data_IF_413305102727
#
_entry.id   IF_413305102727
#
_cell.length_a   1.000
_cell.length_b   1.000
_cell.length_c   1.000
_cell.angle_alpha   90.00
_cell.angle_beta   90.00
_cell.angle_gamma   90.00
#
_symmetry.space_group_name_H-M   'P 1'
#
loop_
_entity.id
_entity.type
_entity.pdbx_description
1 polymer ?
#
# COMPACT_ATOMS: atom_id res chain seq x y z
N UNK A 1 21.83 85.54 1.49
CA UNK A 1 20.34 85.34 0.53
C UNK A 1 20.97 83.82 0.25
N UNK A 2 19.55 83.08 0.81
CA UNK A 2 18.14 82.92 0.06
C UNK A 2 18.73 81.49 -0.20
N UNK A 3 18.05 80.23 -0.61
CA UNK A 3 16.85 79.66 -0.26
C UNK A 3 16.99 77.96 0.07
N UNK A 4 16.26 77.31 0.83
CA UNK A 4 15.14 76.67 0.53
C UNK A 4 15.52 75.09 -0.18
N UNK A 5 15.15 73.95 0.47
CA UNK A 5 14.15 72.61 1.25
C UNK A 5 14.62 71.48 0.57
N UNK A 6 13.92 70.67 1.57
CA UNK A 6 13.47 69.12 1.41
C UNK A 6 13.16 68.20 0.10
N UNK A 7 13.47 67.08 0.76
CA UNK A 7 12.64 65.83 0.55
C UNK A 7 13.69 64.88 -0.39
N UNK A 8 13.71 63.75 -0.06
CA UNK A 8 12.95 62.46 -0.46
C UNK A 8 13.07 61.40 0.48
N UNK A 9 11.93 60.59 0.89
CA UNK A 9 11.97 59.50 1.88
C UNK A 9 12.15 58.57 0.55
N UNK A 10 13.09 57.54 0.54
CA UNK A 10 12.69 56.07 -0.06
C UNK A 10 12.23 55.21 0.45
N UNK A 11 11.15 54.84 0.47
CA UNK A 11 9.99 53.77 1.03
C UNK A 11 10.88 52.25 0.63
N UNK A 12 11.62 51.65 1.12
CA UNK A 12 12.13 50.34 0.77
C UNK A 12 10.73 49.39 0.75
N UNK A 13 10.40 49.05 -0.34
CA UNK A 13 9.35 47.95 -0.89
C UNK A 13 9.91 46.38 -1.20
N UNK A 14 10.19 45.98 0.30
CA UNK A 14 10.56 44.46 0.27
C UNK A 14 9.72 43.55 -0.72
N UNK A 15 9.55 43.39 -1.85
CA UNK A 15 8.85 42.30 -2.55
C UNK A 15 9.34 40.97 -1.98
N UNK A 16 8.44 40.66 -1.12
CA UNK A 16 8.28 38.82 -0.52
C UNK A 16 7.91 38.09 -1.72
N UNK A 17 8.68 37.49 -3.13
CA UNK A 17 8.51 36.41 -3.34
C UNK A 17 8.23 35.90 -3.01
N UNK A 18 6.86 34.94 -2.54
CA UNK A 18 6.73 33.93 -2.70
C UNK A 18 7.06 32.56 -3.53
N UNK A 19 7.89 31.94 -2.93
CA UNK A 19 8.30 30.89 -3.94
C UNK A 19 7.49 30.05 -3.81
N UNK A 20 6.53 29.46 -4.70
CA UNK A 20 5.53 28.18 -4.29
C UNK A 20 6.34 27.30 -4.65
N UNK A 21 6.58 26.88 -3.47
CA UNK A 21 7.32 24.67 -3.48
C UNK A 21 6.27 24.24 -4.26
N UNK A 22 6.86 23.70 -5.87
CA UNK A 22 6.09 23.05 -6.84
C UNK A 22 6.55 21.98 -6.04
N UNK A 23 5.85 21.17 -4.91
CA UNK A 23 5.79 19.66 -4.78
C UNK A 23 5.97 18.83 -6.21
N UNK A 24 6.96 18.13 -6.47
CA UNK A 24 7.02 17.27 -7.78
C UNK A 24 6.04 16.78 -7.69
N UNK A 25 5.21 16.37 -9.15
CA UNK A 25 3.48 15.63 -9.35
C UNK A 25 4.88 14.17 -9.12
N UNK A 26 3.50 13.29 -8.31
CA UNK A 26 3.99 11.73 -8.59
C UNK A 26 4.01 11.04 -9.96
N UNK A 27 4.56 9.83 -10.05
CA UNK A 27 5.32 9.76 -11.42
C UNK A 27 4.18 8.02 -11.73
N UNK A 28 4.71 7.53 -12.29
CA UNK A 28 4.08 5.98 -12.73
C UNK A 28 5.38 5.61 -11.84
N UNK A 29 6.63 6.07 -12.62
CA UNK A 29 7.84 4.90 -11.70
C UNK A 29 7.44 5.07 -10.71
N UNK A 30 7.24 5.80 -9.49
CA UNK A 30 6.78 5.90 -7.97
C UNK A 30 6.13 4.74 -7.72
N UNK A 31 4.78 4.75 -8.30
CA UNK A 31 3.91 3.80 -8.30
C UNK A 31 4.81 2.03 -8.88
N UNK A 32 5.52 2.43 -9.50
CA UNK A 32 6.03 1.18 -9.92
C UNK A 32 6.91 0.60 -8.55
N UNK A 33 7.48 1.39 -8.00
CA UNK A 33 8.63 1.09 -6.87
C UNK A 33 8.18 1.56 -5.32
N UNK A 34 6.59 1.78 -5.06
CA UNK A 34 5.89 0.85 -4.21
C UNK A 34 4.66 -0.04 -4.80
N UNK A 35 4.87 -0.99 -5.71
CA UNK A 35 4.22 -2.37 -6.06
C UNK A 35 5.94 -3.05 -5.73
N UNK A 36 6.76 -2.64 -5.72
CA UNK A 36 8.40 -3.78 -5.61
C UNK A 36 8.30 -3.43 -3.75
N UNK A 37 7.94 -2.52 -3.48
CA UNK A 37 8.05 -2.56 -1.73
C UNK A 37 6.68 -3.51 -1.16
N UNK A 38 5.63 -3.32 -1.70
CA UNK A 38 4.45 -4.21 -1.69
C UNK A 38 5.23 -5.72 -1.97
N UNK A 39 5.93 -5.83 -2.77
CA UNK A 39 5.60 -7.63 -3.23
C UNK A 39 7.36 -7.76 -1.90
N UNK A 40 8.07 -7.04 -1.72
CA UNK A 40 9.05 -7.10 -1.02
C UNK A 40 8.54 -7.78 0.26
N UNK A 41 7.03 -6.44 0.99
CA UNK A 41 6.77 -6.73 2.43
C UNK A 41 5.63 -8.35 2.01
N UNK A 42 5.05 -8.54 1.04
CA UNK A 42 4.31 -9.89 0.90
C UNK A 42 5.20 -10.73 1.10
N UNK A 43 6.50 -10.97 0.95
CA UNK A 43 7.01 -12.21 0.49
C UNK A 43 7.59 -11.90 1.68
N UNK A 44 8.12 -10.95 2.78
CA UNK A 44 8.37 -10.92 4.44
C UNK A 44 7.74 -11.29 5.52
N UNK A 45 6.27 -11.01 4.90
CA UNK A 45 4.87 -11.61 5.55
C UNK A 45 4.67 -13.32 5.23
N UNK A 46 4.92 -13.70 3.90
CA UNK A 46 4.48 -14.88 3.90
C UNK A 46 5.55 -15.95 4.37
N UNK A 47 7.05 -15.78 4.60
CA UNK A 47 8.04 -16.07 5.37
C UNK A 47 7.73 -16.09 6.41
N UNK A 48 7.24 -15.13 7.31
CA UNK A 48 6.83 -15.36 8.51
C UNK A 48 5.76 -15.81 9.05
N UNK A 49 4.40 -16.12 7.93
CA UNK A 49 3.51 -16.94 8.45
C UNK A 49 4.71 -18.91 8.16
N UNK A 50 5.09 -18.85 7.15
CA UNK A 50 6.00 -19.90 6.87
C UNK A 50 6.86 -20.76 7.79
N UNK A 51 7.38 -19.19 8.38
CA UNK A 51 8.62 -20.38 9.55
C UNK A 51 7.32 -20.16 10.94
N UNK A 52 5.91 -19.93 11.07
CA UNK A 52 5.14 -20.51 12.50
C UNK A 52 5.27 -21.80 12.28
N UNK A 53 5.23 -22.26 13.49
CA UNK A 53 5.30 -24.08 13.40
C UNK A 53 3.69 -24.15 13.16
N UNK A 54 3.70 -25.38 12.85
CA UNK A 54 2.42 -25.92 12.62
C UNK A 54 1.81 -26.51 14.07
N UNK A 55 2.50 -26.75 15.01
CA UNK A 55 1.96 -27.23 16.11
C UNK A 55 2.86 -26.50 16.99
N UNK A 56 2.20 -25.92 18.17
CA UNK A 56 2.63 -25.28 19.23
C UNK A 56 2.78 -23.63 18.67
N UNK A 57 3.83 -22.80 19.13
CA UNK A 57 4.07 -21.12 18.48
C UNK A 57 4.33 -20.35 20.06
N UNK A 58 4.83 -18.93 19.60
CA UNK A 58 5.02 -18.78 20.22
C UNK A 58 4.84 -16.89 19.92
N UNK A 59 4.17 -15.94 21.01
CA UNK A 59 3.74 -14.93 21.24
C UNK A 59 4.81 -14.08 20.29
N UNK A 60 6.17 -14.54 20.67
CA UNK A 60 7.06 -13.14 19.50
C UNK A 60 7.06 -14.24 18.27
N UNK A 61 6.87 -15.34 17.88
CA UNK A 61 6.65 -15.68 16.46
C UNK A 61 5.24 -14.76 16.16
N UNK A 62 4.37 -14.67 16.87
CA UNK A 62 2.88 -14.37 16.14
C UNK A 62 3.15 -12.54 15.87
N UNK A 63 4.04 -12.03 17.02
CA UNK A 63 3.91 -10.52 17.44
C UNK A 63 5.23 -10.06 15.88
N UNK A 64 5.92 -11.33 15.44
CA UNK A 64 6.84 -10.90 13.87
C UNK A 64 5.80 -10.82 12.86
N UNK A 65 4.80 -11.72 12.68
CA UNK A 65 3.85 -11.76 12.04
C UNK A 65 3.09 -10.45 11.49
N UNK A 66 2.55 -10.07 13.01
CA UNK A 66 1.91 -8.66 13.01
C UNK A 66 2.84 -7.92 12.74
N UNK A 67 4.03 -8.05 12.88
CA UNK A 67 5.27 -6.36 12.59
C UNK A 67 4.74 -6.63 10.74
N UNK A 68 5.29 -7.67 10.76
CA UNK A 68 5.51 -7.75 8.90
C UNK A 68 4.04 -7.45 8.41
N UNK A 69 3.03 -7.66 8.92
CA UNK A 69 1.29 -7.02 8.50
C UNK A 69 1.57 -5.63 8.66
N UNK A 70 1.75 -4.79 9.06
CA UNK A 70 1.70 -3.65 9.80
C UNK A 70 2.68 -2.49 9.26
N UNK A 71 3.95 -3.75 8.77
CA UNK A 71 5.04 -3.13 7.65
C UNK A 71 3.96 -2.96 5.93
N UNK A 72 3.72 -4.20 5.89
CA UNK A 72 2.66 -4.47 4.43
C UNK A 72 1.50 -3.48 4.63
N UNK A 73 0.89 -2.80 5.44
CA UNK A 73 -0.07 -1.74 5.63
C UNK A 73 0.33 -0.85 5.01
N UNK A 74 1.40 -0.65 5.69
CA UNK A 74 1.92 1.11 5.30
C UNK A 74 2.57 1.05 4.12
N UNK A 75 3.06 -0.19 3.35
CA UNK A 75 3.42 0.07 1.83
C UNK A 75 2.38 0.20 1.30
N UNK A 76 1.22 -0.51 1.52
CA UNK A 76 0.15 -0.39 0.51
C UNK A 76 -0.68 0.87 0.74
N UNK A 77 -0.79 1.09 1.87
CA UNK A 77 -1.43 2.73 2.69
C UNK A 77 -0.60 3.93 1.47
N UNK A 78 0.76 3.71 1.60
CA UNK A 78 2.15 4.89 0.84
C UNK A 78 1.81 4.78 -0.44
N UNK A 79 1.23 3.21 -1.57
CA UNK A 79 1.25 3.33 -2.76
C UNK A 79 0.14 3.65 -3.33
N UNK A 80 -1.32 3.60 -1.97
CA UNK A 80 -2.24 3.86 -2.38
C UNK A 80 -2.54 5.49 -2.45
N UNK A 81 -2.19 6.03 -1.76
CA UNK A 81 -1.59 7.54 -1.85
C UNK A 81 -1.07 8.43 -3.18
N UNK A 82 0.27 7.45 -3.31
CA UNK A 82 1.04 8.00 -4.39
C UNK A 82 0.04 7.37 -6.47
N UNK A 83 -0.05 6.80 -5.74
CA UNK A 83 -1.39 6.63 -7.29
C UNK A 83 -2.93 7.31 -7.26
N UNK A 84 -3.33 7.92 -5.71
CA UNK A 84 -4.23 8.85 -6.01
C UNK A 84 -3.74 10.11 -6.69
N UNK A 85 -2.67 10.27 -6.72
CA UNK A 85 -1.84 11.94 -6.99
C UNK A 85 -1.69 11.51 -8.72
N UNK A 86 -1.85 10.79 -8.94
CA UNK A 86 -1.53 10.46 -10.68
C UNK A 86 -3.18 11.09 -11.23
N UNK A 87 -2.95 11.09 -12.68
CA UNK A 87 -3.52 12.19 -13.57
C UNK A 87 -4.60 10.68 -14.39
N UNK A 88 -5.65 10.31 -14.37
CA UNK A 88 -6.04 9.00 -15.06
C UNK A 88 -6.76 9.47 -16.28
N UNK A 89 -6.82 8.40 -17.03
CA UNK A 89 -6.07 7.50 -17.44
C UNK A 89 -4.42 7.79 -17.05
N UNK A 90 -3.97 6.23 -17.35
CA UNK A 90 -2.18 6.56 -17.51
C UNK A 90 -2.20 5.70 -18.93
N UNK A 91 -0.99 5.86 -19.19
CA UNK A 91 -1.05 5.17 -21.14
C UNK A 91 -1.09 3.72 -20.44
N UNK A 92 -1.61 2.90 -21.56
CA UNK A 92 -1.48 1.59 -22.03
C UNK A 92 -0.15 1.11 -21.56
N UNK A 93 0.97 1.18 -21.82
CA UNK A 93 2.25 0.83 -21.66
C UNK A 93 2.33 0.52 -19.73
N UNK A 94 1.89 1.72 -19.49
CA UNK A 94 2.18 2.10 -18.14
C UNK A 94 1.66 1.09 -17.04
N UNK A 95 0.15 1.23 -17.60
CA UNK A 95 -1.09 0.24 -16.68
C UNK A 95 -0.64 -0.62 -16.72
N UNK A 96 -0.09 -1.78 -18.21
CA UNK A 96 0.49 -3.08 -18.30
C UNK A 96 1.25 -3.38 -17.54
N UNK A 97 2.62 -2.70 -17.68
CA UNK A 97 3.13 -2.91 -16.54
C UNK A 97 2.69 -2.93 -15.30
N UNK A 98 2.27 -2.24 -14.45
CA UNK A 98 1.33 -2.36 -13.12
C UNK A 98 0.84 -3.23 -13.46
N UNK A 99 0.11 -3.66 -14.10
CA UNK A 99 -0.96 -4.69 -14.12
C UNK A 99 0.36 -6.34 -13.86
N UNK A 100 1.34 -6.41 -14.59
CA UNK A 100 2.18 -7.66 -14.73
C UNK A 100 2.95 -7.70 -13.56
N UNK A 101 3.31 -6.51 -12.69
CA UNK A 101 3.99 -5.84 -11.79
C UNK A 101 3.30 -6.67 -10.44
N UNK A 102 1.94 -6.19 -10.51
CA UNK A 102 0.78 -6.86 -9.82
C UNK A 102 0.99 -8.50 -9.34
N UNK A 103 0.22 -8.58 -11.07
CA UNK A 103 0.22 -10.37 -11.22
C UNK A 103 1.35 -11.14 -10.87
N UNK A 104 2.47 -10.62 -11.05
CA UNK A 104 4.10 -11.31 -10.48
C UNK A 104 4.05 -11.96 -8.93
N UNK A 105 3.24 -11.15 -8.01
CA UNK A 105 3.35 -11.76 -6.56
C UNK A 105 2.09 -11.90 -6.42
N UNK A 106 0.78 -12.05 -6.81
CA UNK A 106 -0.31 -12.56 -6.63
C UNK A 106 -0.36 -13.56 -5.82
N UNK A 107 0.62 -15.13 -6.55
CA UNK A 107 0.41 -15.71 -5.91
C UNK A 107 1.02 -16.34 -4.69
N UNK A 108 2.25 -15.45 -4.34
CA UNK A 108 2.48 -14.97 -3.02
C UNK A 108 1.82 -14.36 -1.95
N UNK A 109 0.77 -13.76 -2.06
CA UNK A 109 -0.31 -13.01 -1.40
C UNK A 109 -1.69 -14.54 -1.02
N UNK A 110 -1.69 -15.30 -2.58
CA UNK A 110 -2.56 -16.30 -1.73
C UNK A 110 -2.04 -17.71 -1.12
N UNK A 111 -0.80 -17.99 -1.51
CA UNK A 111 0.28 -18.57 -0.40
C UNK A 111 0.03 -18.22 1.18
N UNK A 112 0.15 -17.13 1.19
CA UNK A 112 0.69 -16.08 2.15
C UNK A 112 -1.12 -16.72 2.84
N UNK A 113 -2.36 -16.28 2.38
CA UNK A 113 -3.06 -16.46 3.23
C UNK A 113 -3.89 -17.50 3.35
N UNK A 114 -3.36 -18.76 2.48
CA UNK A 114 -3.71 -20.31 2.69
C UNK A 114 -2.48 -20.66 3.55
N UNK A 115 -1.42 -20.30 3.81
CA UNK A 115 -0.51 -20.78 5.04
C UNK A 115 -0.97 -20.32 6.27
N UNK A 116 -1.95 -18.97 6.37
CA UNK A 116 -2.08 -18.66 7.64
C UNK A 116 -3.57 -19.39 8.18
N UNK A 117 -4.44 -19.84 7.50
CA UNK A 117 -5.63 -20.60 7.45
C UNK A 117 -5.12 -21.70 7.85
N UNK A 118 -3.55 -22.62 7.48
CA UNK A 118 -3.57 -23.61 7.53
C UNK A 118 -2.69 -23.95 8.78
N UNK A 119 -2.52 -22.39 9.55
CA UNK A 119 -1.79 -22.18 10.70
C UNK A 119 -2.79 -22.13 12.16
N UNK A 120 -4.27 -21.67 11.50
CA UNK A 120 -4.92 -21.49 12.86
C UNK A 120 -5.15 -22.39 13.86
N UNK A 121 -5.02 -23.78 13.71
CA UNK A 121 -4.54 -24.68 15.21
C UNK A 121 -3.62 -24.40 16.10
N UNK A 122 -2.40 -23.66 15.75
CA UNK A 122 -1.10 -23.44 16.67
C UNK A 122 -1.76 -21.76 16.92
N UNK A 123 -2.19 -21.24 16.16
CA UNK A 123 -2.69 -20.06 16.78
C UNK A 123 -3.55 -19.93 17.81
N UNK A 124 -4.63 -20.62 17.80
CA UNK A 124 -6.01 -20.80 18.71
C UNK A 124 -5.11 -21.39 19.85
N UNK A 125 -3.84 -22.12 20.23
CA UNK A 125 -3.61 -22.39 21.16
C UNK A 125 -2.65 -21.36 21.77
N UNK A 126 -2.42 -20.70 21.27
CA UNK A 126 -2.22 -19.61 21.96
C UNK A 126 -3.01 -18.24 22.53
N UNK A 127 -3.09 -17.61 23.66
CA UNK A 127 -4.17 -16.71 24.05
C UNK A 127 -3.95 -15.75 23.41
N UNK A 128 -5.00 -14.71 22.71
CA UNK A 128 -5.24 -13.93 22.24
C UNK A 128 -5.00 -13.68 20.73
N UNK A 129 -4.07 -15.04 20.25
CA UNK A 129 -3.49 -14.56 19.40
C UNK A 129 -4.08 -14.76 17.68
N UNK A 130 -5.31 -15.63 17.75
CA UNK A 130 -6.58 -15.62 16.92
C UNK A 130 -7.19 -13.94 16.32
N UNK A 131 -7.54 -13.49 17.59
CA UNK A 131 -7.86 -12.22 17.19
C UNK A 131 -7.12 -11.42 16.87
N UNK A 132 -5.96 -11.52 16.85
CA UNK A 132 -4.64 -10.34 16.57
C UNK A 132 -4.83 -10.75 14.86
N UNK A 133 -4.75 -12.11 14.51
CA UNK A 133 -5.00 -12.61 13.15
C UNK A 133 -5.97 -12.18 12.32
N UNK A 134 -7.46 -12.16 12.76
CA UNK A 134 -8.26 -11.38 12.73
C UNK A 134 -8.37 -10.12 12.21
N UNK A 135 -7.84 -9.19 13.36
CA UNK A 135 -7.72 -7.67 13.02
C UNK A 135 -6.51 -7.33 11.86
N UNK A 136 -5.18 -8.10 11.56
CA UNK A 136 -4.53 -7.79 10.81
C UNK A 136 -4.98 -8.26 9.10
N UNK A 137 -5.90 -9.61 9.17
CA UNK A 137 -6.61 -9.59 8.31
C UNK A 137 -7.40 -8.41 7.47
N UNK A 138 -8.61 -8.26 8.23
CA UNK A 138 -9.49 -6.81 8.05
C UNK A 138 -8.72 -5.85 7.70
N UNK A 139 -7.18 -5.05 8.52
CA UNK A 139 -6.85 -4.31 8.45
C UNK A 139 -6.09 -4.29 6.76
N UNK A 140 -5.34 -5.43 6.37
CA UNK A 140 -4.91 -5.74 5.13
C UNK A 140 -5.34 -6.05 3.54
N UNK A 141 -7.46 -6.54 4.28
CA UNK A 141 -8.30 -6.55 3.02
C UNK A 141 -8.38 -5.06 2.66
N UNK A 142 -8.67 -4.65 3.87
CA UNK A 142 -9.47 -2.78 3.71
C UNK A 142 -8.60 -2.03 2.94
N UNK A 143 -6.93 -1.85 3.43
CA UNK A 143 -6.14 -1.48 2.70
C UNK A 143 -5.73 -1.88 1.32
N UNK A 144 -5.97 -3.64 1.13
CA UNK A 144 -5.78 -3.60 -0.27
C UNK A 144 -6.80 -3.33 -1.24
N UNK A 145 -8.00 -3.52 -0.60
CA UNK A 145 -9.29 -3.25 -1.65
C UNK A 145 -9.10 -1.43 -1.33
N UNK A 146 -8.34 -0.70 -1.24
CA UNK A 146 -8.13 1.05 -1.00
C UNK A 146 -7.60 0.83 -2.39
N UNK A 147 -6.11 0.48 -2.38
CA UNK A 147 -5.25 0.24 -3.53
C UNK A 147 -5.65 -0.33 -4.91
N UNK A 148 -6.10 -1.54 -4.98
CA UNK A 148 -6.56 -2.18 -5.71
C UNK A 148 -7.98 -1.13 -6.76
N UNK A 149 -8.77 -0.52 -6.16
CA UNK A 149 -9.63 0.62 -6.07
C UNK A 149 -9.04 1.94 -7.23
N UNK A 150 -7.96 1.91 -6.25
CA UNK A 150 -6.91 3.21 -6.65
C UNK A 150 -6.23 3.14 -8.14
N UNK A 151 -5.34 1.54 -8.29
CA UNK A 151 -5.07 1.16 -9.61
C UNK A 151 -6.13 1.52 -10.60
N UNK A 152 -7.91 0.48 -10.34
CA UNK A 152 -8.61 0.46 -11.35
C UNK A 152 -9.20 1.49 -11.88
N UNK A 153 -8.78 2.76 -10.75
CA UNK A 153 -9.55 4.05 -11.68
C UNK A 153 -8.07 4.85 -12.40
N UNK A 154 -6.82 4.47 -12.58
CA UNK A 154 -6.06 4.43 -13.36
C UNK A 154 -6.31 3.44 -14.84
N UNK A 155 -7.14 2.45 -14.52
CA UNK A 155 -6.44 1.68 -15.80
C UNK A 155 -7.20 2.52 -16.90
N UNK A 156 -6.98 2.68 -18.57
CA UNK A 156 -7.35 2.18 -19.47
C UNK A 156 -8.57 0.98 -19.47
N UNK A 157 -9.50 1.67 -20.41
CA UNK A 157 -11.11 0.81 -20.46
C UNK A 157 -10.66 -0.65 -20.90
N UNK A 158 -9.85 -0.86 -22.24
CA UNK A 158 -9.10 -2.00 -22.51
C UNK A 158 -8.64 -3.12 -21.42
N UNK A 159 -7.76 -2.58 -20.52
CA UNK A 159 -7.72 -3.28 -19.30
C UNK A 159 -7.88 -2.73 -18.18
N UNK A 160 -8.99 -2.99 -17.83
CA UNK A 160 -10.38 -2.89 -17.04
C UNK A 160 -10.19 -4.23 -16.87
N UNK A 161 -11.01 -5.13 -17.83
CA UNK A 161 -11.46 -6.50 -17.52
C UNK A 161 -10.11 -7.25 -17.19
N UNK A 162 -8.79 -6.80 -16.92
CA UNK A 162 -7.58 -7.66 -16.77
C UNK A 162 -7.29 -7.59 -15.58
N UNK A 163 -7.43 -6.48 -15.06
CA UNK A 163 -7.32 -5.82 -13.71
C UNK A 163 -8.47 -6.09 -12.16
N UNK A 164 -9.74 -5.83 -12.75
CA UNK A 164 -10.82 -6.90 -12.10
C UNK A 164 -10.80 -8.41 -11.85
N UNK A 165 -10.30 -8.75 -12.89
CA UNK A 165 -9.92 -10.40 -12.27
C UNK A 165 -9.14 -10.32 -11.62
N UNK A 166 -8.11 -9.63 -11.43
CA UNK A 166 -6.89 -9.98 -10.78
C UNK A 166 -7.28 -9.61 -9.44
N UNK A 167 -8.57 -7.99 -9.17
CA UNK A 167 -8.60 -7.75 -7.88
C UNK A 167 -9.63 -8.94 -7.16
N UNK A 168 -10.52 -9.90 -8.11
CA UNK A 168 -11.55 -10.79 -7.36
C UNK A 168 -10.97 -12.29 -7.46
N UNK A 169 -9.70 -12.02 -8.27
CA UNK A 169 -8.61 -13.82 -7.12
C UNK A 169 -8.21 -13.22 -5.75
N UNK A 170 -7.51 -12.15 -5.80
CA UNK A 170 -7.29 -11.24 -4.20
C UNK A 170 -8.06 -11.38 -3.35
N UNK A 171 -9.07 -11.26 -3.87
CA UNK A 171 -10.21 -10.63 -2.41
C UNK A 171 -10.73 -11.97 -2.22
N UNK A 172 -10.89 -12.82 -3.24
CA UNK A 172 -11.42 -14.55 -2.59
C UNK A 172 -10.21 -15.30 -1.78
N UNK A 173 -9.65 -14.80 -1.98
CA UNK A 173 -8.24 -15.56 -1.28
C UNK A 173 -8.25 -15.00 0.25
N UNK A 174 -8.41 -13.37 0.35
CA UNK A 174 -8.91 -12.58 1.13
C UNK A 174 -10.17 -12.86 2.39
N UNK A 175 -11.74 -12.94 1.59
CA UNK A 175 -12.58 -13.24 1.78
C UNK A 175 -12.40 -14.89 2.52
N UNK A 176 -11.69 -15.88 2.53
CA UNK A 176 -11.68 -17.13 2.73
C UNK A 176 -10.91 -17.64 4.34
N UNK A 177 -9.38 -16.40 3.94
CA UNK A 177 -8.63 -15.96 5.16
C UNK A 177 -9.67 -15.72 6.18
N UNK A 178 -10.44 -14.31 5.90
CA UNK A 178 -11.40 -13.59 7.29
C UNK A 178 -12.26 -14.92 8.05
N UNK A 179 -12.78 -15.62 6.69
CA UNK A 179 -14.23 -16.41 7.14
C UNK A 179 -13.46 -17.40 8.18
N UNK A 180 -11.94 -17.98 8.04
CA UNK A 180 -11.13 -19.06 8.71
C UNK A 180 -11.31 -18.46 9.81
N UNK A 181 -11.19 -17.29 9.86
CA UNK A 181 -10.48 -15.93 11.56
C UNK A 181 -11.74 -15.52 12.42
N UNK A 182 -12.72 -16.15 11.89
CA UNK A 182 -14.13 -14.83 11.94
C UNK A 182 -14.61 -16.04 13.04
#
# INVERSE_FOLDING_TARGET
MVQIASKFLALGAVVLSASAISLPKRTVAQVESDIAAISTQVTSLDNSINTFPDSGGSLSAALAINTASRNLNTAITTATTDTKALTAPVGDSDAQVIIDAVSGFTPTIVDALNNIIAKKPSFDALIVADTLVQEDLASLNSSTVAFENALLSLAPGDLQSQAEALIAEINAAFAKAIAAYA
#
